data_IF_793033554799
#
_entry.id   IF_793033554799
#
_cell.length_a   1.000
_cell.length_b   1.000
_cell.length_c   1.000
_cell.angle_alpha   90.00
_cell.angle_beta   90.00
_cell.angle_gamma   90.00
#
_symmetry.space_group_name_H-M   'P 1'
#
loop_
_entity.id
_entity.type
_entity.pdbx_description
1 polymer ?
#
# COMPACT_ATOMS: atom_id res chain seq x y z
N UNK A 1 48.47 -33.46 -38.83
CA UNK A 1 48.92 -32.54 -37.89
C UNK A 1 47.71 -31.30 -37.08
N UNK A 2 47.40 -32.02 -35.68
CA UNK A 2 46.41 -31.24 -35.02
C UNK A 2 45.28 -30.16 -35.75
N UNK A 3 44.54 -31.03 -35.44
CA UNK A 3 42.96 -30.51 -35.53
C UNK A 3 42.81 -29.45 -34.37
N UNK A 4 42.76 -28.24 -34.62
CA UNK A 4 42.10 -27.22 -33.16
C UNK A 4 40.60 -27.64 -33.58
N UNK A 5 40.08 -27.68 -32.40
CA UNK A 5 38.92 -27.56 -31.82
C UNK A 5 38.59 -26.24 -31.20
N UNK A 6 37.63 -25.47 -31.31
CA UNK A 6 37.36 -24.30 -31.17
C UNK A 6 36.37 -25.08 -30.12
N UNK A 7 36.15 -25.18 -28.76
CA UNK A 7 35.67 -25.08 -28.19
C UNK A 7 34.78 -24.20 -26.96
N UNK A 8 34.10 -23.72 -28.66
CA UNK A 8 33.26 -22.09 -28.30
C UNK A 8 32.10 -22.45 -26.97
N UNK A 9 32.40 -22.82 -26.01
CA UNK A 9 31.06 -22.91 -24.68
C UNK A 9 30.88 -21.05 -24.60
N UNK A 10 29.73 -20.96 -24.35
CA UNK A 10 29.49 -19.44 -23.72
C UNK A 10 29.74 -19.55 -22.30
N UNK A 11 30.62 -18.93 -21.67
CA UNK A 11 31.01 -18.20 -20.67
C UNK A 11 29.93 -17.50 -19.65
N UNK A 12 29.14 -18.24 -18.99
CA UNK A 12 28.69 -17.40 -18.39
C UNK A 12 29.02 -16.83 -16.99
N UNK A 13 29.46 -15.57 -17.87
CA UNK A 13 29.76 -14.09 -16.42
C UNK A 13 28.65 -13.62 -15.87
N UNK A 14 28.24 -14.14 -14.83
CA UNK A 14 27.32 -14.38 -13.78
C UNK A 14 27.06 -12.99 -13.43
N UNK A 15 26.00 -12.41 -12.54
CA UNK A 15 25.71 -11.34 -12.13
C UNK A 15 26.68 -10.05 -11.79
N UNK A 16 26.88 -8.95 -12.89
CA UNK A 16 27.04 -8.20 -12.55
C UNK A 16 27.20 -6.97 -11.44
N UNK A 17 28.56 -6.84 -10.73
CA UNK A 17 28.56 -6.49 -9.40
C UNK A 17 27.47 -5.22 -9.23
N UNK A 18 27.15 -4.59 -10.44
CA UNK A 18 26.00 -3.84 -9.94
C UNK A 18 24.72 -4.16 -10.23
N UNK A 19 24.53 -5.29 -10.54
CA UNK A 19 23.33 -5.80 -10.56
C UNK A 19 23.08 -6.82 -9.08
N UNK A 20 24.17 -7.20 -8.76
CA UNK A 20 23.93 -7.50 -6.87
C UNK A 20 23.71 -6.43 -6.36
N UNK A 21 24.39 -5.47 -6.31
CA UNK A 21 24.16 -3.75 -5.38
C UNK A 21 23.16 -4.16 -5.69
N UNK A 22 21.94 -4.01 -6.97
CA UNK A 22 20.44 -3.75 -7.04
C UNK A 22 19.79 -4.55 -6.20
N UNK A 23 20.21 -5.61 -6.49
CA UNK A 23 19.27 -6.82 -5.70
C UNK A 23 18.91 -6.78 -4.01
N UNK A 24 20.34 -6.61 -3.73
CA UNK A 24 20.66 -5.90 -2.11
C UNK A 24 19.74 -5.17 -1.96
N UNK A 25 19.69 -4.17 -2.90
CA UNK A 25 19.00 -2.55 -2.05
C UNK A 25 17.45 -3.19 -2.14
N UNK A 26 17.23 -3.79 -3.25
CA UNK A 26 15.68 -4.37 -3.22
C UNK A 26 15.30 -5.00 -1.82
N UNK A 27 16.04 -5.83 -1.78
CA UNK A 27 15.50 -7.23 -0.57
C UNK A 27 15.86 -6.16 0.80
N UNK A 28 16.54 -5.01 1.02
CA UNK A 28 16.97 -3.95 1.93
C UNK A 28 15.26 -3.47 1.96
N UNK A 29 15.41 -2.81 0.66
CA UNK A 29 13.43 -2.24 0.67
C UNK A 29 12.19 -2.89 1.09
N UNK A 30 12.25 -4.22 0.63
CA UNK A 30 11.52 -4.99 1.08
C UNK A 30 11.45 -5.42 2.63
N UNK A 31 12.52 -5.72 3.14
CA UNK A 31 12.80 -5.64 4.48
C UNK A 31 12.10 -4.31 5.51
N UNK A 32 12.09 -3.10 4.54
CA UNK A 32 11.72 -1.95 5.60
C UNK A 32 10.16 -1.68 5.19
N UNK A 33 9.75 -2.31 4.19
CA UNK A 33 8.05 -2.45 4.18
C UNK A 33 7.63 -3.38 5.09
N UNK A 34 8.03 -4.88 5.32
CA UNK A 34 7.98 -5.55 6.43
C UNK A 34 8.25 -5.15 7.67
N UNK A 35 8.79 -3.90 7.93
CA UNK A 35 9.12 -3.39 9.62
C UNK A 35 7.63 -2.32 9.67
N UNK A 36 7.10 -2.00 8.72
CA UNK A 36 5.77 -1.07 8.59
C UNK A 36 4.17 -2.33 8.99
N UNK A 37 4.38 -3.55 8.40
CA UNK A 37 3.24 -4.00 8.80
C UNK A 37 2.69 -4.25 10.00
N UNK A 38 1.70 -4.75 10.36
CA UNK A 38 0.90 -5.25 12.04
C UNK A 38 1.37 -6.29 12.06
N UNK A 39 1.23 -6.90 13.18
CA UNK A 39 1.49 -8.09 13.87
C UNK A 39 0.68 -9.11 12.73
N UNK A 40 -0.73 -9.04 12.79
CA UNK A 40 -1.71 -9.90 12.56
C UNK A 40 -1.39 -9.69 10.69
N UNK A 41 -0.53 -9.60 9.72
CA UNK A 41 -0.22 -8.71 8.85
C UNK A 41 1.19 -9.90 8.85
N UNK A 42 2.19 -9.79 9.89
CA UNK A 42 3.58 -10.41 9.71
C UNK A 42 3.18 -11.60 10.53
N UNK A 43 2.12 -12.08 10.90
CA UNK A 43 1.64 -13.59 11.04
C UNK A 43 1.12 -14.40 10.13
N UNK A 44 0.56 -14.01 9.02
CA UNK A 44 0.24 -14.53 7.63
C UNK A 44 1.72 -14.61 6.87
N UNK A 45 2.56 -14.01 6.97
CA UNK A 45 3.63 -14.32 6.16
C UNK A 45 4.38 -15.89 6.47
N UNK A 46 4.44 -16.35 5.55
CA UNK A 46 5.75 -17.59 5.58
C UNK A 46 7.21 -17.42 5.99
N UNK A 47 7.53 -16.94 6.96
CA UNK A 47 8.57 -16.35 7.03
C UNK A 47 9.05 -17.61 8.04
N UNK A 48 10.52 -17.85 7.70
CA UNK A 48 11.66 -18.15 9.18
C UNK A 48 11.74 -17.73 10.60
N UNK A 49 12.34 -18.25 11.52
CA UNK A 49 11.97 -17.55 12.88
C UNK A 49 12.86 -16.39 12.81
N UNK A 50 14.10 -16.75 11.94
CA UNK A 50 15.16 -15.86 12.12
C UNK A 50 14.87 -14.46 11.17
N UNK A 51 13.71 -14.58 10.44
CA UNK A 51 13.34 -13.19 9.98
C UNK A 51 12.21 -12.66 10.72
N UNK A 52 11.51 -13.78 11.39
CA UNK A 52 10.71 -13.14 12.68
C UNK A 52 11.43 -12.34 13.82
N UNK A 53 12.75 -12.69 14.14
CA UNK A 53 13.06 -12.35 15.36
C UNK A 53 13.70 -11.46 14.97
N UNK A 54 14.43 -11.44 13.87
CA UNK A 54 15.08 -10.00 13.23
C UNK A 54 14.15 -8.80 13.17
N UNK A 55 12.79 -8.96 12.69
CA UNK A 55 11.99 -8.05 12.49
C UNK A 55 11.34 -7.20 13.87
N UNK A 56 11.45 -8.63 14.87
CA UNK A 56 10.93 -7.84 16.37
C UNK A 56 12.12 -6.98 16.68
N UNK A 57 13.03 -7.45 16.76
CA UNK A 57 14.69 -6.75 16.98
C UNK A 57 14.26 -5.56 16.91
N UNK A 58 14.28 -4.95 15.51
CA UNK A 58 14.13 -4.06 14.65
C UNK A 58 13.12 -2.83 15.45
N UNK A 59 12.08 -3.45 16.41
CA UNK A 59 11.64 -2.38 17.42
C UNK A 59 12.13 -1.91 18.39
N UNK A 60 13.06 -2.79 19.12
CA UNK A 60 13.86 -2.33 19.97
C UNK A 60 15.02 -1.37 19.76
N UNK A 61 15.53 -1.60 18.33
CA UNK A 61 16.54 -0.21 17.80
C UNK A 61 16.13 1.14 17.75
N UNK A 62 17.03 2.32 18.72
CA UNK A 62 16.92 3.38 18.37
C UNK A 62 17.85 4.03 18.16
N UNK A 63 19.10 4.03 17.78
CA UNK A 63 20.12 4.27 16.90
C UNK A 63 20.14 3.97 15.53
N UNK A 64 20.09 5.46 14.75
CA UNK A 64 19.94 5.68 13.35
C UNK A 64 20.97 4.55 12.56
N UNK A 65 22.31 4.75 12.74
CA UNK A 65 23.20 3.79 12.23
C UNK A 65 23.08 2.38 12.55
N UNK A 66 22.67 1.97 14.00
CA UNK A 66 22.17 0.34 14.56
C UNK A 66 20.88 0.22 13.33
N UNK A 67 19.76 1.11 13.60
CA UNK A 67 18.72 0.71 12.44
C UNK A 67 19.40 0.58 10.99
N UNK A 68 19.89 0.95 10.24
CA UNK A 68 20.74 1.15 8.90
C UNK A 68 21.04 -0.30 8.70
N UNK A 69 22.20 -0.57 9.57
CA UNK A 69 23.05 -1.65 9.75
C UNK A 69 21.83 -2.92 9.97
N UNK A 70 20.73 -3.03 10.95
CA UNK A 70 19.80 -4.01 11.00
C UNK A 70 19.05 -4.26 10.26
N UNK A 71 18.61 -3.66 9.35
CA UNK A 71 18.42 -3.48 7.57
C UNK A 71 18.73 -3.87 6.87
N UNK A 72 20.45 -3.73 6.71
CA UNK A 72 20.85 -4.59 5.76
C UNK A 72 20.84 -5.93 6.34
N UNK A 73 21.75 -6.52 7.52
CA UNK A 73 21.22 -7.54 8.19
C UNK A 73 19.67 -8.26 8.08
N UNK A 74 18.60 -7.61 7.90
CA UNK A 74 17.08 -8.15 7.64
C UNK A 74 17.46 -8.58 6.00
N UNK A 75 17.67 -7.59 5.03
CA UNK A 75 17.73 -8.20 4.02
C UNK A 75 18.69 -9.10 3.23
N UNK A 76 19.54 -9.06 4.05
CA UNK A 76 20.32 -10.62 4.08
C UNK A 76 19.66 -11.80 4.45
N UNK A 77 18.89 -12.08 5.66
CA UNK A 77 18.09 -12.90 6.12
C UNK A 77 16.83 -13.18 5.20
N UNK A 78 15.97 -12.27 4.51
CA UNK A 78 15.50 -12.17 3.55
C UNK A 78 15.72 -13.34 2.15
N UNK A 79 17.46 -12.81 2.07
CA UNK A 79 17.83 -13.58 0.57
C UNK A 79 18.30 -14.90 1.29
N UNK A 80 17.97 -15.60 2.30
CA UNK A 80 18.34 -16.99 3.00
C UNK A 80 16.73 -17.20 2.94
N UNK A 81 15.68 -16.63 3.10
CA UNK A 81 14.46 -17.27 2.84
C UNK A 81 14.31 -18.76 1.88
N UNK A 82 13.15 -19.22 1.68
CA UNK A 82 13.42 -20.78 0.68
C UNK A 82 12.66 -20.08 -0.67
N UNK A 83 11.61 -18.88 -0.04
CA UNK A 83 11.24 -18.28 -1.49
C UNK A 83 10.86 -16.89 -1.27
N UNK A 84 11.92 -15.92 -1.54
CA UNK A 84 11.71 -14.56 -1.57
C UNK A 84 11.04 -13.60 -2.31
N UNK A 85 10.52 -14.52 -3.42
CA UNK A 85 9.90 -13.91 -4.10
C UNK A 85 8.09 -14.07 -3.97
N UNK A 86 8.19 -15.40 -3.01
CA UNK A 86 6.74 -15.26 -2.91
C UNK A 86 6.34 -14.26 -1.64
N UNK A 87 7.70 -14.28 -0.52
CA UNK A 87 7.57 -12.75 0.01
C UNK A 87 7.38 -11.61 -0.38
N UNK A 88 7.89 -11.55 -1.54
CA UNK A 88 7.63 -9.93 -2.53
C UNK A 88 6.60 -9.86 -2.76
N UNK A 89 5.60 -10.82 -3.49
CA UNK A 89 3.88 -10.80 -3.92
C UNK A 89 3.13 -10.74 -2.56
N UNK A 90 3.92 -11.27 -1.70
CA UNK A 90 2.98 -11.28 -0.23
C UNK A 90 2.62 -10.02 0.03
N UNK A 91 4.02 -9.10 0.36
CA UNK A 91 4.09 -7.69 0.63
C UNK A 91 3.37 -7.18 -0.02
N UNK A 92 3.77 -6.90 -1.69
CA UNK A 92 2.40 -6.02 -2.64
C UNK A 92 1.25 -6.32 -2.49
N UNK A 93 0.79 -7.31 -2.50
CA UNK A 93 -0.52 -7.62 -1.80
C UNK A 93 -1.44 -6.75 -0.71
N UNK A 94 -0.47 -7.00 0.39
CA UNK A 94 -0.80 -5.64 1.55
C UNK A 94 -0.71 -4.09 1.06
N UNK A 95 0.52 -3.57 -0.02
CA UNK A 95 0.41 -2.07 -0.01
C UNK A 95 -0.83 -1.76 -0.98
N UNK A 96 -0.53 -2.96 -2.49
CA UNK A 96 -1.80 -2.81 -2.91
C UNK A 96 -3.19 -2.49 -2.40
N UNK A 97 -3.52 -2.91 -1.44
CA UNK A 97 -5.03 -3.02 -0.48
C UNK A 97 -4.82 -1.65 0.26
N UNK A 98 -3.37 -1.52 0.60
CA UNK A 98 -3.90 0.07 1.19
C UNK A 98 -3.62 1.26 0.50
N UNK A 99 -3.21 1.11 -0.68
CA UNK A 99 -3.00 1.90 -2.01
C UNK A 99 -4.25 2.28 -2.35
N UNK A 100 -5.06 1.08 -2.58
CA UNK A 100 -6.60 1.35 -3.08
C UNK A 100 -7.55 1.72 -1.88
N UNK A 101 -6.80 1.31 -0.50
CA UNK A 101 -7.88 2.02 0.75
C UNK A 101 -7.79 3.56 0.64
N UNK A 102 -6.34 4.48 0.26
CA UNK A 102 -6.23 5.81 0.08
C UNK A 102 -5.94 6.39 -1.23
N UNK A 103 -6.62 5.56 -2.02
CA UNK A 103 -7.44 5.87 -3.34
C UNK A 103 -8.50 6.37 -3.76
N UNK A 104 -9.22 5.81 -2.74
CA UNK A 104 -10.90 5.52 -2.26
C UNK A 104 -11.25 6.32 -1.29
N UNK A 105 -10.33 6.60 -0.21
CA UNK A 105 -10.42 7.79 0.83
C UNK A 105 -10.20 9.38 -0.08
N UNK A 106 -9.30 9.60 -0.72
CA UNK A 106 -9.35 10.86 -1.12
C UNK A 106 -10.37 10.88 -2.36
N UNK A 107 -11.03 9.93 -3.43
CA UNK A 107 -11.95 9.84 -3.66
C UNK A 107 -13.38 10.80 -3.48
N UNK A 108 -13.46 10.02 -1.73
CA UNK A 108 -14.87 10.16 -1.06
C UNK A 108 -14.37 11.54 -0.49
N UNK A 109 -13.31 12.22 -0.59
CA UNK A 109 -12.89 13.49 -0.15
C UNK A 109 -12.93 14.70 -1.52
N UNK A 110 -12.51 14.19 -2.24
CA UNK A 110 -13.31 15.23 -3.60
C UNK A 110 -14.78 15.23 -3.82
N UNK A 111 -15.33 14.14 -3.90
CA UNK A 111 -16.79 14.15 -3.93
C UNK A 111 -17.64 14.47 -2.66
N UNK A 112 -16.96 14.57 -1.50
CA UNK A 112 -17.09 15.32 -0.65
C UNK A 112 -17.02 17.22 -1.04
N UNK A 113 -16.01 17.60 -0.86
CA UNK A 113 -15.75 18.71 -0.97
C UNK A 113 -16.58 19.37 -2.14
N UNK A 114 -17.07 18.55 -3.55
CA UNK A 114 -17.47 19.14 -4.85
C UNK A 114 -18.74 18.88 -4.28
N UNK A 115 -19.69 18.22 -3.84
CA UNK A 115 -20.99 18.40 -3.51
C UNK A 115 -21.44 19.59 -2.40
N UNK A 116 -20.44 20.46 -1.56
CA UNK A 116 -19.99 20.70 -0.25
C UNK A 116 -20.35 22.39 -1.52
N UNK A 117 -19.56 22.31 -2.64
CA UNK A 117 -19.13 23.68 -3.45
C UNK A 117 -20.33 23.73 -4.11
N UNK A 118 -20.49 22.81 -4.94
CA UNK A 118 -21.28 22.91 -6.13
C UNK A 118 -22.79 22.49 -5.85
N UNK A 119 -23.14 21.54 -5.07
CA UNK A 119 -24.45 21.10 -4.63
C UNK A 119 -24.78 19.71 -5.15
N UNK A 120 -26.70 20.40 -5.92
CA UNK A 120 -27.07 19.46 -6.03
C UNK A 120 -26.78 18.43 -7.47
N UNK A 121 -25.82 18.99 -8.18
CA UNK A 121 -25.53 18.68 -10.01
C UNK A 121 -24.46 17.55 -9.30
N UNK A 122 -23.25 18.02 -8.55
CA UNK A 122 -22.58 16.90 -7.79
C UNK A 122 -22.96 15.49 -7.49
N UNK A 123 -24.06 15.64 -6.69
CA UNK A 123 -24.64 14.66 -6.27
C UNK A 123 -25.70 13.59 -7.72
N UNK A 124 -25.98 14.16 -8.90
CA UNK A 124 -26.68 13.55 -9.77
C UNK A 124 -24.97 12.47 -10.27
N UNK A 125 -24.08 13.55 -10.37
CA UNK A 125 -23.43 12.76 -10.97
C UNK A 125 -22.56 11.58 -10.08
N UNK A 126 -22.31 11.63 -8.79
CA UNK A 126 -21.76 10.66 -8.15
C UNK A 126 -23.13 9.73 -8.42
N UNK A 127 -24.47 9.72 -8.62
CA UNK A 127 -25.23 8.54 -8.74
C UNK A 127 -25.09 7.61 -10.05
N UNK A 128 -24.54 8.11 -11.20
CA UNK A 128 -23.96 7.70 -11.94
C UNK A 128 -22.74 6.90 -12.12
N UNK A 129 -21.79 6.94 -10.83
CA UNK A 129 -20.76 6.45 -10.53
C UNK A 129 -20.92 5.36 -9.54
N UNK A 130 -21.74 5.32 -8.39
CA UNK A 130 -22.73 4.82 -7.51
C UNK A 130 -24.04 4.52 -7.70
N UNK A 131 -24.58 4.07 -8.20
CA UNK A 131 -25.62 3.54 -9.26
C UNK A 131 -26.72 2.86 -7.69
N UNK A 132 -26.06 2.32 -6.58
CA UNK A 132 -26.26 1.49 -5.68
C UNK A 132 -26.41 2.77 -3.98
N UNK A 133 -26.64 3.80 -4.12
CA UNK A 133 -26.28 4.72 -3.62
C UNK A 133 -27.84 5.17 -3.19
N UNK A 134 -28.49 5.26 -2.00
CA UNK A 134 -29.63 6.31 -1.73
C UNK A 134 -29.30 7.80 -2.00
N UNK A 135 -29.83 8.21 -2.91
CA UNK A 135 -30.12 9.59 -3.57
C UNK A 135 -30.33 10.49 -2.75
N UNK A 136 -31.56 10.10 -2.03
CA UNK A 136 -32.48 11.01 -1.01
C UNK A 136 -31.41 10.97 -0.05
N UNK A 137 -30.92 10.48 0.61
CA UNK A 137 -30.32 10.61 1.89
C UNK A 137 -28.81 11.37 1.51
N UNK A 138 -28.18 10.76 0.32
CA UNK A 138 -27.15 11.48 -0.01
C UNK A 138 -27.18 13.01 -0.09
N UNK A 139 -28.44 13.67 -0.77
CA UNK A 139 -28.80 14.70 -1.21
C UNK A 139 -29.44 15.60 0.02
N UNK A 140 -29.68 14.87 1.09
CA UNK A 140 -29.76 15.12 2.89
C UNK A 140 -28.54 15.35 3.58
N UNK A 141 -27.28 14.42 2.99
CA UNK A 141 -26.03 14.94 3.92
C UNK A 141 -25.42 16.07 3.22
N UNK A 142 -25.25 15.97 2.17
CA UNK A 142 -24.63 16.99 1.28
C UNK A 142 -25.21 18.47 1.45
N UNK A 143 -26.40 18.95 1.25
CA UNK A 143 -27.21 19.78 2.06
C UNK A 143 -26.76 20.48 3.15
N UNK A 144 -26.52 19.45 4.37
CA UNK A 144 -26.49 19.50 5.55
C UNK A 144 -25.43 20.46 5.98
N UNK A 145 -24.36 19.20 5.11
CA UNK A 145 -22.63 19.55 5.29
C UNK A 145 -22.88 20.89 4.43
N UNK A 146 -23.10 21.72 3.44
CA UNK A 146 -23.12 22.89 2.75
C UNK A 146 -23.37 23.83 4.08
N UNK A 147 -24.50 24.02 4.64
CA UNK A 147 -24.90 24.65 5.65
C UNK A 147 -24.37 24.77 6.87
N UNK A 148 -23.75 23.63 7.07
CA UNK A 148 -22.43 23.59 8.18
C UNK A 148 -21.22 24.53 8.07
N UNK A 149 -20.96 24.84 6.55
CA UNK A 149 -20.02 25.77 5.90
C UNK A 149 -20.87 26.81 5.81
N UNK A 150 -21.62 27.09 5.54
CA UNK A 150 -22.10 28.33 5.06
C UNK A 150 -21.98 29.30 6.90
N UNK A 151 -22.89 28.62 7.56
CA UNK A 151 -22.90 28.71 8.84
C UNK A 151 -21.49 29.18 9.64
N UNK A 152 -20.24 28.81 8.86
CA UNK A 152 -19.27 28.16 9.49
C UNK A 152 -19.30 27.30 11.25
N UNK A 153 -20.11 26.63 11.21
CA UNK A 153 -20.47 25.16 12.01
C UNK A 153 -19.51 24.06 11.92
N UNK A 154 -19.01 23.86 12.87
CA UNK A 154 -18.43 21.94 12.68
C UNK A 154 -19.14 21.17 13.37
N UNK A 155 -20.58 21.01 13.01
CA UNK A 155 -21.28 19.95 13.81
C UNK A 155 -21.16 18.31 13.11
N UNK A 156 -20.33 18.15 12.92
CA UNK A 156 -19.65 16.93 11.95
C UNK A 156 -20.62 16.28 10.52
N UNK A 157 -21.41 17.17 10.23
CA UNK A 157 -21.50 16.74 8.93
C UNK A 157 -21.17 16.40 7.56
N UNK A 158 -19.97 17.14 7.36
CA UNK A 158 -18.75 17.10 6.37
C UNK A 158 -18.15 15.38 6.78
N UNK A 159 -18.37 15.14 7.84
CA UNK A 159 -17.81 13.78 8.24
C UNK A 159 -18.36 12.60 8.20
N UNK A 160 -19.86 12.65 8.04
CA UNK A 160 -20.93 11.91 8.09
C UNK A 160 -21.15 11.99 6.87
N UNK A 161 -21.22 12.94 5.61
CA UNK A 161 -21.12 12.84 4.61
C UNK A 161 -20.17 12.01 3.67
N UNK A 162 -18.83 12.51 4.31
CA UNK A 162 -17.51 11.31 4.15
C UNK A 162 -18.16 9.77 4.39
N UNK A 163 -18.18 9.85 5.34
CA UNK A 163 -18.45 8.13 5.94
C UNK A 163 -19.39 7.42 5.08
N UNK A 164 -20.42 8.19 4.62
CA UNK A 164 -21.55 7.66 3.17
C UNK A 164 -21.36 7.55 1.99
N UNK A 165 -20.28 8.43 1.63
CA UNK A 165 -19.18 8.81 0.49
C UNK A 165 -18.50 7.35 0.44
N UNK A 166 -17.79 7.46 1.50
CA UNK A 166 -16.64 5.96 1.33
C UNK A 166 -17.32 4.33 1.29
N UNK A 167 -18.73 4.75 2.33
CA UNK A 167 -19.62 3.21 2.11
C UNK A 167 -19.93 3.22 0.60
N UNK A 168 -20.54 4.00 -0.24
CA UNK A 168 -20.81 3.94 -1.29
C UNK A 168 -19.99 3.22 -2.72
N UNK A 169 -18.50 3.80 -2.30
CA UNK A 169 -17.40 3.50 -3.30
C UNK A 169 -16.94 2.35 -2.90
N UNK A 170 -16.57 1.63 -1.57
CA UNK A 170 -16.16 0.92 -0.89
C UNK A 170 -17.18 -0.84 -1.87
N UNK A 171 -18.53 -0.06 -1.50
CA UNK A 171 -19.34 -1.40 -1.92
C UNK A 171 -19.47 -1.02 -3.86
N UNK A 172 -19.18 -0.45 -4.53
CA UNK A 172 -19.41 0.04 -5.51
C UNK A 172 -17.97 -0.99 -6.60
N UNK A 173 -17.00 -0.72 -6.02
CA UNK A 173 -15.58 -1.59 -6.20
C UNK A 173 -14.78 -2.39 -5.39
N UNK A 174 -15.77 -3.15 -4.44
CA UNK A 174 -16.32 -4.68 -4.22
C UNK A 174 -17.02 -5.70 -5.52
N UNK A 175 -17.42 -5.07 -5.74
CA UNK A 175 -18.12 -5.62 -6.60
C UNK A 175 -17.71 -6.01 -8.24
#
# INVERSE_FOLDING_TARGET
MKDHQDNDAPEYDGPSKSQLKREMHALQDLGKRMLGLSNDQLETLPISDTLRAAIEESRRIRQNEAKRRHLQYIGKVIRQEDDPEALARAIDAFDAGSEEHTRRHHLAERWRDRMIAEGDPVVGEFFSYCPSADMQHLRNLARNARKDVEKQKNTGQARKLFRYLRECIDDAEAM
#
